data_IF_582083515804
#
_entry.id   IF_582083515804
#
_cell.length_a   1.000
_cell.length_b   1.000
_cell.length_c   1.000
_cell.angle_alpha   90.00
_cell.angle_beta   90.00
_cell.angle_gamma   90.00
#
_symmetry.space_group_name_H-M   'P 1'
#
loop_
_entity.id
_entity.type
_entity.pdbx_description
1 polymer ?
#
# COMPACT_ATOMS: atom_id res chain seq x y z
N UNK A 1 -13.89 47.55 59.98
CA UNK A 1 -14.01 49.24 59.42
C UNK A 1 -12.38 49.39 58.64
N UNK A 2 -11.91 48.40 57.86
CA UNK A 2 -12.35 48.37 56.43
C UNK A 2 -11.74 49.18 55.50
N UNK A 3 -10.47 49.12 54.30
CA UNK A 3 -10.83 47.75 53.51
C UNK A 3 -9.41 48.13 52.81
N UNK A 4 -8.19 46.95 52.84
CA UNK A 4 -7.12 47.40 52.37
C UNK A 4 -7.12 47.02 50.47
N UNK A 5 -7.97 47.21 49.64
CA UNK A 5 -8.11 46.68 48.44
C UNK A 5 -6.82 46.92 47.69
N UNK A 6 -6.29 45.07 47.83
CA UNK A 6 -5.34 44.52 47.09
C UNK A 6 -5.72 44.10 45.60
N UNK A 7 -4.73 44.72 44.39
CA UNK A 7 -4.74 44.77 43.07
C UNK A 7 -4.73 43.32 42.68
N UNK A 8 -5.69 42.39 42.85
CA UNK A 8 -5.79 41.45 42.06
C UNK A 8 -5.70 41.43 40.80
N UNK A 9 -4.37 41.68 40.00
CA UNK A 9 -3.78 41.41 38.99
C UNK A 9 -3.50 40.04 38.91
N UNK A 10 -4.21 39.18 38.58
CA UNK A 10 -3.80 37.68 38.10
C UNK A 10 -2.94 38.14 36.68
N UNK A 11 -1.51 37.97 37.40
CA UNK A 11 -0.36 37.77 35.85
C UNK A 11 -0.67 36.49 35.18
N UNK A 12 -1.43 36.32 34.51
CA UNK A 12 -1.67 34.51 33.36
C UNK A 12 -0.10 34.61 32.74
N UNK A 13 -0.06 33.22 33.13
CA UNK A 13 1.15 32.61 33.15
C UNK A 13 1.27 32.83 31.37
N UNK A 14 3.08 33.23 31.53
CA UNK A 14 3.69 34.05 29.64
C UNK A 14 3.26 32.28 29.46
N UNK A 15 2.64 32.26 27.67
CA UNK A 15 2.67 31.38 27.20
C UNK A 15 3.82 30.97 26.75
N UNK A 16 3.93 29.62 27.23
CA UNK A 16 5.74 29.02 27.27
C UNK A 16 5.21 28.84 25.58
N UNK A 17 6.16 29.39 25.27
CA UNK A 17 6.40 28.80 23.89
C UNK A 17 7.10 27.90 23.76
N UNK A 18 6.13 26.66 23.39
CA UNK A 18 6.62 24.97 23.23
C UNK A 18 7.85 24.97 22.14
N UNK A 19 8.85 25.18 22.85
CA UNK A 19 9.87 24.47 21.17
C UNK A 19 9.88 22.95 21.41
N UNK A 20 9.48 22.65 19.81
CA UNK A 20 10.34 21.75 19.41
C UNK A 20 9.59 20.45 19.75
N UNK A 21 8.14 20.30 20.08
CA UNK A 21 7.47 19.07 19.75
C UNK A 21 7.30 18.72 18.17
N UNK A 22 7.56 17.41 17.51
CA UNK A 22 7.81 16.97 16.27
C UNK A 22 6.57 16.76 15.65
N UNK A 23 5.27 17.04 16.02
CA UNK A 23 4.45 17.53 15.76
C UNK A 23 3.54 19.07 17.01
N UNK A 24 4.01 19.65 16.50
CA UNK A 24 3.23 21.23 17.25
C UNK A 24 1.50 20.56 16.91
N UNK A 25 0.97 20.62 18.18
CA UNK A 25 -1.01 20.82 18.46
C UNK A 25 -1.58 21.30 17.22
N UNK A 26 -2.50 20.50 16.70
CA UNK A 26 -3.10 20.99 15.79
C UNK A 26 -2.73 21.44 14.32
N UNK A 27 -1.96 21.46 13.79
CA UNK A 27 -1.26 21.38 12.87
C UNK A 27 -1.37 20.04 11.81
N UNK A 28 -2.22 19.77 11.68
CA UNK A 28 -3.30 18.92 10.59
C UNK A 28 -3.78 18.07 10.04
N UNK A 29 -5.21 19.26 10.09
CA UNK A 29 -6.44 18.92 9.34
C UNK A 29 -6.43 19.10 7.87
N UNK A 30 -5.37 19.50 7.20
CA UNK A 30 -5.86 19.90 5.82
C UNK A 30 -5.05 18.64 5.10
N UNK A 31 -3.58 18.22 6.03
CA UNK A 31 -2.99 16.95 5.68
C UNK A 31 -4.15 15.92 5.61
N UNK A 32 -4.41 15.97 6.95
CA UNK A 32 -5.56 14.66 7.22
C UNK A 32 -6.72 14.74 6.02
N UNK A 33 -7.10 16.01 5.71
CA UNK A 33 -8.09 16.09 4.73
C UNK A 33 -7.73 15.35 3.70
N UNK A 34 -6.63 15.88 2.68
CA UNK A 34 -6.24 15.55 1.51
C UNK A 34 -5.65 13.94 1.55
N UNK A 35 -5.34 13.53 2.46
CA UNK A 35 -4.90 11.78 2.76
C UNK A 35 -6.38 11.29 2.52
N UNK A 36 -7.34 11.22 3.59
CA UNK A 36 -8.39 10.80 3.21
C UNK A 36 -8.87 10.52 1.87
N UNK A 37 -8.94 12.15 1.35
CA UNK A 37 -9.90 11.66 -0.66
C UNK A 37 -8.35 10.79 -1.16
N UNK A 38 -7.41 11.09 -0.69
CA UNK A 38 -6.33 10.15 -1.74
C UNK A 38 -6.69 8.69 -1.34
N UNK A 39 -6.56 8.11 -0.64
CA UNK A 39 -7.13 7.18 0.26
C UNK A 39 -8.47 6.89 -0.05
N UNK A 40 -9.58 7.41 -0.42
CA UNK A 40 -10.53 6.95 -1.15
C UNK A 40 -10.30 6.82 -2.44
N UNK A 41 -9.38 7.14 -3.37
CA UNK A 41 -9.13 7.36 -4.62
C UNK A 41 -8.62 6.26 -4.58
N UNK A 42 -7.81 5.70 -3.67
CA UNK A 42 -6.43 4.58 -4.26
C UNK A 42 -7.37 3.26 -3.82
N UNK A 43 -8.43 3.34 -3.05
CA UNK A 43 -9.21 2.23 -3.40
C UNK A 43 -10.28 2.17 -4.08
N UNK A 44 -10.77 3.31 -4.59
CA UNK A 44 -11.85 2.88 -5.87
C UNK A 44 -10.38 2.38 -7.18
N UNK A 45 -9.63 2.85 -7.23
CA UNK A 45 -8.63 2.27 -8.14
C UNK A 45 -8.45 0.84 -7.90
N UNK A 46 -8.21 0.23 -6.75
CA UNK A 46 -8.10 -1.12 -6.44
C UNK A 46 -9.22 -1.79 -6.44
N UNK A 47 -10.78 -1.30 -6.23
CA UNK A 47 -11.97 -2.00 -6.78
C UNK A 47 -12.22 -1.48 -7.84
N UNK A 48 -12.12 -0.51 -8.51
CA UNK A 48 -12.35 -0.62 -10.13
C UNK A 48 -11.90 -1.50 -10.74
N UNK A 49 -10.03 -2.20 -10.53
CA UNK A 49 -9.71 -2.84 -11.09
C UNK A 49 -10.23 -4.31 -10.94
N UNK A 50 -10.44 -4.70 -9.77
CA UNK A 50 -11.33 -6.13 -9.22
C UNK A 50 -12.95 -5.71 -9.48
N UNK A 51 -13.74 -4.71 -10.39
CA UNK A 51 -15.16 -4.97 -10.77
C UNK A 51 -14.94 -6.17 -12.03
N UNK A 52 -13.81 -5.79 -12.75
CA UNK A 52 -13.48 -6.32 -14.57
C UNK A 52 -13.01 -8.14 -14.15
N UNK A 53 -12.44 -8.11 -13.02
CA UNK A 53 -11.39 -9.02 -12.58
C UNK A 53 -12.01 -10.79 -11.45
N UNK A 54 -12.46 -9.54 -10.89
CA UNK A 54 -12.91 -10.89 -9.42
C UNK A 54 -13.61 -12.08 -9.69
N UNK A 55 -14.31 -12.32 -10.49
CA UNK A 55 -15.03 -13.52 -10.68
C UNK A 55 -14.10 -14.45 -11.83
N UNK A 56 -13.52 -13.42 -12.88
CA UNK A 56 -12.49 -14.84 -13.29
C UNK A 56 -11.14 -15.10 -12.98
N UNK A 57 -10.88 -14.34 -11.53
CA UNK A 57 -9.78 -14.47 -10.52
C UNK A 57 -10.17 -15.47 -9.36
N UNK A 58 -11.25 -15.75 -8.87
CA UNK A 58 -12.18 -16.28 -7.62
C UNK A 58 -13.58 -16.76 -7.46
N UNK A 59 -14.07 -16.44 -8.80
CA UNK A 59 -15.22 -16.92 -8.89
C UNK A 59 -15.44 -18.65 -8.60
N UNK A 60 -16.37 -19.25 -8.72
CA UNK A 60 -17.00 -20.61 -8.99
C UNK A 60 -16.12 -21.11 -10.53
N UNK A 61 -16.19 -20.11 -11.26
CA UNK A 61 -15.87 -20.99 -12.73
C UNK A 61 -14.35 -19.79 -12.84
N UNK A 62 -13.97 -19.47 -11.99
CA UNK A 62 -12.45 -18.84 -11.84
C UNK A 62 -11.43 -19.54 -11.78
N UNK A 63 -9.98 -18.92 -12.03
CA UNK A 63 -8.65 -20.02 -12.20
C UNK A 63 -8.71 -20.07 -10.67
N UNK A 64 -8.64 -19.53 -9.43
CA UNK A 64 -8.62 -20.04 -8.02
C UNK A 64 -10.03 -19.65 -7.25
N UNK A 65 -10.99 -20.72 -7.09
CA UNK A 65 -12.51 -20.24 -6.83
C UNK A 65 -12.65 -20.52 -5.02
N UNK A 66 -12.76 -18.85 -4.56
CA UNK A 66 -13.01 -18.98 -3.66
C UNK A 66 -13.66 -19.83 -2.64
N UNK A 67 -14.74 -20.46 -2.86
CA UNK A 67 -15.72 -21.55 -2.33
C UNK A 67 -14.97 -22.93 -2.26
N UNK A 68 -13.71 -22.96 -3.37
CA UNK A 68 -12.95 -24.14 -2.99
C UNK A 68 -12.19 -23.83 -2.28
N UNK A 69 -11.29 -23.20 -2.15
CA UNK A 69 -10.08 -22.75 -1.33
C UNK A 69 -10.31 -22.73 0.23
N UNK A 70 -11.68 -21.68 1.04
CA UNK A 70 -12.28 -21.31 1.93
C UNK A 70 -12.93 -22.76 3.07
N UNK A 71 -13.43 -23.57 1.96
CA UNK A 71 -13.81 -25.22 2.16
C UNK A 71 -12.85 -25.95 2.56
N UNK A 72 -11.33 -25.89 1.80
CA UNK A 72 -10.41 -26.67 2.32
C UNK A 72 -9.44 -25.87 3.50
N UNK A 73 -9.44 -24.78 3.83
CA UNK A 73 -9.41 -23.93 4.93
C UNK A 73 -9.91 -24.69 5.85
N UNK A 74 -11.27 -24.52 6.29
CA UNK A 74 -12.10 -25.40 7.25
C UNK A 74 -12.08 -26.30 7.45
N UNK A 75 -11.75 -27.15 6.21
CA UNK A 75 -11.66 -28.74 6.70
C UNK A 75 -9.82 -29.09 7.26
N UNK A 76 -9.13 -28.03 6.97
CA UNK A 76 -7.84 -27.67 7.89
C UNK A 76 -7.64 -27.60 9.05
N UNK A 77 -7.97 -26.41 9.46
CA UNK A 77 -8.12 -25.50 10.73
C UNK A 77 -9.31 -25.88 11.57
N UNK A 78 -10.72 -26.19 10.84
CA UNK A 78 -12.06 -25.73 11.53
C UNK A 78 -12.27 -24.48 11.56
N UNK A 79 -13.82 -24.25 11.93
CA UNK A 79 -14.18 -22.98 11.47
C UNK A 79 -13.59 -22.14 12.27
N UNK A 80 -12.74 -21.84 13.66
CA UNK A 80 -12.45 -20.78 14.91
C UNK A 80 -11.28 -20.35 13.84
N UNK A 81 -10.32 -21.23 13.99
CA UNK A 81 -9.20 -20.80 13.07
C UNK A 81 -9.46 -20.43 11.52
N UNK A 82 -10.15 -21.21 10.54
CA UNK A 82 -10.04 -20.96 9.15
C UNK A 82 -10.61 -19.48 9.52
N UNK A 83 -11.82 -18.53 10.23
CA UNK A 83 -12.07 -17.42 10.16
C UNK A 83 -10.81 -16.40 9.92
N UNK A 84 -10.10 -16.70 11.37
CA UNK A 84 -8.97 -16.27 11.53
C UNK A 84 -7.47 -15.50 10.07
N UNK A 85 -7.60 -17.62 9.87
CA UNK A 85 -6.83 -17.45 8.89
C UNK A 85 -7.07 -17.07 7.25
N UNK A 86 -8.24 -16.57 6.90
CA UNK A 86 -8.92 -15.85 6.17
C UNK A 86 -9.94 -15.20 6.20
N UNK A 87 -9.30 -13.95 6.51
CA UNK A 87 -10.18 -13.35 7.05
C UNK A 87 -11.15 -12.45 6.09
N UNK A 88 -12.81 -13.08 5.77
CA UNK A 88 -13.61 -12.38 4.74
C UNK A 88 -15.06 -12.71 4.85
N UNK A 89 -15.54 -11.77 3.77
CA UNK A 89 -16.87 -11.68 3.92
C UNK A 89 -17.40 -13.05 3.23
N UNK A 90 -16.42 -13.52 2.35
CA UNK A 90 -17.01 -14.62 1.23
C UNK A 90 -17.06 -16.27 2.41
N UNK A 91 -16.81 -16.35 3.22
CA UNK A 91 -17.52 -17.25 4.26
C UNK A 91 -19.26 -17.55 4.37
N UNK A 92 -19.63 -16.43 3.90
CA UNK A 92 -20.93 -16.15 3.80
C UNK A 92 -21.87 -16.83 2.66
N UNK A 93 -21.10 -16.33 1.33
CA UNK A 93 -21.36 -16.84 -0.14
C UNK A 93 -19.84 -16.04 -0.93
N UNK A 94 -19.62 -17.12 -1.69
CA UNK A 94 -18.41 -17.23 -2.53
C UNK A 94 -19.00 -17.33 -3.90
N UNK A 95 -19.79 -16.56 -4.00
CA UNK A 95 -20.91 -16.89 -5.62
C UNK A 95 -20.27 -15.54 -6.43
N UNK A 96 -20.58 -15.52 -7.80
CA UNK A 96 -20.13 -14.49 -8.43
C UNK A 96 -20.81 -12.41 -7.96
N UNK A 97 -22.26 -13.22 -7.41
CA UNK A 97 -22.89 -11.53 -7.17
C UNK A 97 -22.28 -11.52 -5.91
N UNK A 98 -22.51 -11.84 -5.10
CA UNK A 98 -21.19 -12.12 -3.13
C UNK A 98 -20.04 -11.31 -3.84
N UNK A 99 -19.46 -11.46 -4.98
CA UNK A 99 -17.71 -11.09 -4.81
C UNK A 99 -18.20 -10.03 -5.87
N UNK A 100 -19.18 -9.48 -6.44
CA UNK A 100 -19.37 -8.17 -7.13
C UNK A 100 -20.08 -7.34 -6.01
N UNK A 101 -20.72 -7.87 -5.41
CA UNK A 101 -21.30 -6.78 -4.08
C UNK A 101 -20.13 -6.69 -3.50
N UNK A 102 -19.43 -7.11 -3.02
CA UNK A 102 -18.10 -6.79 -1.79
C UNK A 102 -17.18 -5.58 -2.87
N UNK A 103 -17.12 -5.92 -3.90
CA UNK A 103 -16.01 -4.59 -4.25
C UNK A 103 -17.36 -3.57 -5.01
N UNK A 104 -18.34 -3.67 -5.46
CA UNK A 104 -19.26 -2.22 -5.28
C UNK A 104 -19.52 -1.72 -3.69
N UNK A 105 -20.13 -2.30 -3.00
CA UNK A 105 -20.06 -1.70 -1.60
C UNK A 105 -18.43 -1.09 -1.30
N UNK A 106 -17.72 -1.48 -1.49
CA UNK A 106 -16.17 -0.65 -1.11
C UNK A 106 -15.74 0.08 -2.26
N UNK A 107 -16.01 0.25 -3.04
CA UNK A 107 -16.06 1.39 -4.41
C UNK A 107 -17.07 2.57 -3.56
N UNK A 108 -18.06 2.35 -3.42
CA UNK A 108 -19.31 2.63 -3.29
C UNK A 108 -18.80 3.56 -1.83
N UNK A 109 -18.07 3.26 -0.62
CA UNK A 109 -17.50 3.41 0.48
C UNK A 109 -16.16 4.29 0.21
N UNK A 110 -15.69 4.07 -1.02
CA UNK A 110 -14.08 5.20 -2.06
C UNK A 110 -14.75 6.42 -2.24
N UNK A 111 -16.01 6.10 -2.83
CA UNK A 111 -16.59 7.30 -3.18
C UNK A 111 -17.25 8.30 -2.03
N UNK A 112 -17.70 7.59 -1.50
CA UNK A 112 -17.81 8.46 -0.23
C UNK A 112 -16.84 8.79 0.58
N UNK A 113 -16.05 8.25 0.89
CA UNK A 113 -14.67 9.05 1.49
C UNK A 113 -14.17 10.24 1.20
N UNK A 114 -14.17 9.94 -0.77
CA UNK A 114 -13.48 10.72 -1.47
C UNK A 114 -14.44 12.07 -0.51
N UNK A 115 -15.94 12.22 -1.13
CA UNK A 115 -17.15 13.03 -0.68
C UNK A 115 -17.05 13.40 0.66
N UNK A 116 -16.11 12.49 1.10
CA UNK A 116 -16.01 13.57 2.91
C UNK A 116 -17.14 12.98 3.70
N UNK A 117 -17.83 11.92 3.10
CA UNK A 117 -19.58 11.92 4.00
C UNK A 117 -18.98 10.40 4.94
N UNK A 118 -19.42 10.50 6.20
CA UNK A 118 -19.10 9.31 7.35
C UNK A 118 -17.43 8.83 6.68
N UNK A 119 -16.31 9.64 7.15
CA UNK A 119 -15.28 9.45 6.44
C UNK A 119 -14.94 7.76 6.97
N UNK A 120 -14.41 8.56 8.66
CA UNK A 120 -14.14 6.66 9.81
C UNK A 120 -15.27 5.60 9.03
N UNK A 121 -16.32 5.75 9.09
CA UNK A 121 -16.96 4.70 8.48
C UNK A 121 -16.92 4.25 7.24
N UNK A 122 -16.81 4.98 6.08
CA UNK A 122 -16.83 4.84 5.12
C UNK A 122 -14.85 3.79 4.82
N UNK A 123 -13.73 4.26 5.65
CA UNK A 123 -12.74 3.36 5.69
C UNK A 123 -12.81 2.29 6.37
N UNK A 124 -13.35 1.83 7.53
CA UNK A 124 -13.98 0.47 7.81
C UNK A 124 -14.47 -0.32 6.97
N UNK A 125 -15.48 0.36 6.13
CA UNK A 125 -16.18 -0.98 4.88
C UNK A 125 -15.43 -0.74 3.78
N UNK A 126 -14.47 0.17 3.33
CA UNK A 126 -13.42 -0.31 2.36
C UNK A 126 -12.47 -0.95 2.67
N UNK A 127 -11.93 -0.92 4.02
CA UNK A 127 -10.58 -1.76 4.31
C UNK A 127 -11.48 -3.39 4.57
N UNK A 128 -12.70 -3.37 4.87
CA UNK A 128 -13.09 -4.81 5.30
C UNK A 128 -13.55 -5.62 3.99
N UNK A 129 -13.83 -4.77 2.65
CA UNK A 129 -14.34 -5.04 1.62
C UNK A 129 -13.09 -5.82 1.45
N UNK A 130 -12.04 -4.80 0.89
CA UNK A 130 -10.74 -5.45 0.39
C UNK A 130 -10.09 -6.49 0.99
N UNK A 131 -9.77 -6.11 2.54
CA UNK A 131 -9.69 -7.37 3.13
C UNK A 131 -10.36 -8.75 2.80
N UNK A 132 -11.60 -8.53 2.64
CA UNK A 132 -12.43 -9.97 2.19
C UNK A 132 -12.17 -10.39 0.47
N UNK A 133 -11.33 -9.84 -0.15
CA UNK A 133 -11.31 -10.34 -1.14
C UNK A 133 -9.42 -10.55 -1.26
N UNK A 134 -8.95 -10.15 -0.27
CA UNK A 134 -7.23 -10.52 0.20
C UNK A 134 -6.85 -11.61 0.55
N UNK A 135 -8.44 -11.49 1.88
CA UNK A 135 -8.34 -12.92 2.75
C UNK A 135 -8.56 -14.31 1.77
N UNK A 136 -9.14 -14.34 0.59
CA UNK A 136 -9.52 -15.29 -0.59
C UNK A 136 -9.09 -15.43 -1.95
N UNK A 137 -8.00 -14.68 -2.36
CA UNK A 137 -7.59 -14.52 -3.76
C UNK A 137 -6.52 -14.80 -3.74
N UNK A 138 -5.98 -15.58 -3.13
CA UNK A 138 -4.50 -16.60 -2.97
C UNK A 138 -3.35 -15.92 -3.29
N UNK A 139 -3.22 -16.70 -5.04
CA UNK A 139 -1.68 -15.70 -5.47
C UNK A 139 -2.03 -14.40 -6.04
N UNK A 140 -3.37 -13.86 -5.91
CA UNK A 140 -3.72 -13.05 -6.66
C UNK A 140 -3.86 -11.76 -5.52
N UNK A 141 -3.58 -12.34 -4.31
CA UNK A 141 -3.39 -10.78 -3.09
C UNK A 141 -1.90 -10.98 -2.79
N UNK A 142 -0.43 -11.61 -3.72
CA UNK A 142 0.66 -11.66 -2.89
C UNK A 142 1.55 -10.60 -2.70
N UNK A 143 1.08 -9.25 -3.47
CA UNK A 143 1.15 -7.52 -3.58
C UNK A 143 1.48 -6.88 -2.24
N UNK A 144 2.69 -6.47 -2.45
CA UNK A 144 3.23 -5.14 -1.38
C UNK A 144 1.89 -4.55 -0.97
N UNK A 145 1.64 -4.23 -2.45
CA UNK A 145 1.04 -3.09 -2.02
C UNK A 145 -0.99 -2.55 -1.49
N UNK A 146 -0.83 -4.37 -1.32
CA UNK A 146 -2.59 -4.68 -1.05
C UNK A 146 -1.90 -4.59 0.30
N UNK A 147 -0.92 -4.94 0.88
CA UNK A 147 -0.58 -4.52 2.43
C UNK A 147 -0.44 -3.33 2.52
N UNK A 148 0.00 -2.23 2.48
CA UNK A 148 0.17 -1.39 2.20
C UNK A 148 -1.05 -0.45 2.66
N UNK A 149 -2.07 -0.81 1.51
CA UNK A 149 -3.45 -0.07 1.64
C UNK A 149 -4.23 -0.39 2.80
N UNK A 150 -3.98 -1.87 3.09
CA UNK A 150 -4.60 -1.98 4.09
C UNK A 150 -4.33 -1.82 5.49
N UNK A 151 -2.89 -2.05 5.87
CA UNK A 151 -2.24 -0.72 7.25
C UNK A 151 -2.92 0.57 7.35
N UNK A 152 -2.38 1.20 6.26
CA UNK A 152 -2.82 2.65 5.78
C UNK A 152 -4.04 2.92 6.16
N UNK A 153 -5.16 1.68 5.42
CA UNK A 153 -6.99 2.34 5.85
C UNK A 153 -7.08 1.68 7.38
N UNK A 154 -6.49 1.24 7.54
CA UNK A 154 -6.71 0.38 9.21
C UNK A 154 -6.03 1.57 10.19
N UNK A 155 -4.85 2.15 10.10
CA UNK A 155 -4.65 3.48 10.79
C UNK A 155 -5.30 4.57 10.68
N UNK A 156 -5.62 4.83 9.46
CA UNK A 156 -6.40 5.90 8.95
C UNK A 156 -8.10 5.68 9.58
N UNK A 157 -8.42 4.67 10.35
CA UNK A 157 -9.71 4.39 10.78
C UNK A 157 -9.50 5.32 12.01
N UNK A 158 -8.37 5.29 12.82
CA UNK A 158 -8.19 6.12 13.81
C UNK A 158 -8.12 7.49 13.97
N UNK A 159 -7.36 7.82 12.44
CA UNK A 159 -7.49 9.63 12.31
C UNK A 159 -8.32 10.02 11.52
N UNK A 160 -9.28 9.52 11.38
CA UNK A 160 -10.61 9.93 10.32
C UNK A 160 -11.07 10.20 11.44
N UNK A 161 -11.89 11.54 10.96
CA UNK A 161 -12.91 12.26 11.72
C UNK A 161 -14.37 11.39 12.20
N UNK A 162 -14.96 11.70 13.28
CA UNK A 162 -16.18 11.21 13.09
C UNK A 162 -17.52 11.83 12.71
N UNK A 163 -18.56 11.13 12.38
CA UNK A 163 -19.25 12.19 12.14
C UNK A 163 -19.67 11.85 10.42
N UNK A 164 -21.07 12.01 10.01
CA UNK A 164 -21.76 12.38 8.77
C UNK A 164 -20.88 13.30 7.67
N UNK A 165 -20.69 14.81 8.04
CA UNK A 165 -20.42 15.38 6.70
C UNK A 165 -19.05 16.34 8.04
N UNK A 166 -18.02 16.05 8.70
CA UNK A 166 -17.13 16.63 9.51
C UNK A 166 -16.72 17.59 9.17
N UNK A 167 -16.60 17.88 7.60
CA UNK A 167 -15.86 19.18 7.17
C UNK A 167 -14.17 18.92 7.25
N UNK A 168 -13.41 19.71 7.42
CA UNK A 168 -12.02 19.81 8.16
C UNK A 168 -11.82 18.63 9.17
N UNK A 169 -13.05 18.18 10.14
CA UNK A 169 -12.77 17.26 11.36
C UNK A 169 -12.33 18.58 12.77
N UNK A 170 -12.63 19.66 12.65
CA UNK A 170 -11.99 20.04 13.77
C UNK A 170 -12.57 19.74 15.38
N UNK A 171 -13.48 19.77 15.18
CA UNK A 171 -14.04 18.76 16.60
C UNK A 171 -13.67 17.57 17.02
N UNK A 172 -13.15 16.66 15.88
CA UNK A 172 -11.88 15.19 15.97
C UNK A 172 -11.16 15.58 15.12
N UNK A 173 -9.77 16.12 15.84
CA UNK A 173 -8.71 16.25 15.31
C UNK A 173 -7.62 15.15 15.27
N UNK A 174 -7.11 14.73 14.47
CA UNK A 174 -6.09 13.62 14.10
C UNK A 174 -5.42 13.46 15.09
N UNK A 175 -5.38 11.83 15.22
CA UNK A 175 -4.49 11.57 16.30
C UNK A 175 -3.28 11.58 16.20
N UNK A 176 -2.17 12.18 17.55
CA UNK A 176 -0.76 12.39 16.67
C UNK A 176 0.12 10.99 16.79
N UNK A 177 -0.59 9.46 17.62
CA UNK A 177 0.05 8.13 17.18
C UNK A 177 -0.81 7.91 15.99
N UNK A 178 -2.01 8.10 15.20
CA UNK A 178 -2.17 7.41 14.03
C UNK A 178 -1.25 8.07 12.93
N UNK A 179 -1.01 9.45 13.33
CA UNK A 179 -0.52 10.46 12.49
C UNK A 179 1.36 9.68 11.98
N UNK A 180 1.79 9.58 13.51
CA UNK A 180 2.90 8.75 13.52
C UNK A 180 3.31 7.92 12.54
N UNK A 181 2.00 7.07 12.97
CA UNK A 181 1.85 5.75 12.41
C UNK A 181 1.88 5.16 11.24
N UNK A 182 0.74 6.46 10.31
CA UNK A 182 1.10 6.34 8.66
C UNK A 182 2.42 6.87 8.23
N UNK A 183 2.80 7.96 9.02
CA UNK A 183 4.37 8.23 8.71
C UNK A 183 5.41 7.23 8.87
N UNK A 184 5.03 6.44 9.99
CA UNK A 184 6.00 5.36 10.06
C UNK A 184 5.89 4.09 9.56
N UNK A 185 4.57 4.35 8.60
CA UNK A 185 4.32 3.20 7.13
C UNK A 185 4.88 3.50 6.22
N UNK A 186 4.83 4.88 5.71
CA UNK A 186 5.77 5.50 4.79
C UNK A 186 7.32 5.38 4.92
N UNK A 187 7.52 5.85 6.18
CA UNK A 187 9.38 5.38 6.45
C UNK A 187 9.61 4.04 6.63
N UNK A 188 8.88 3.11 6.25
CA UNK A 188 9.57 1.74 6.64
C UNK A 188 9.31 1.05 4.67
N UNK A 189 8.51 1.90 4.58
CA UNK A 189 8.71 1.79 2.83
C UNK A 189 9.77 1.82 2.27
N UNK A 190 10.40 2.71 2.53
CA UNK A 190 11.80 3.59 2.09
C UNK A 190 12.62 2.97 2.49
N UNK A 191 12.75 2.73 3.78
CA UNK A 191 13.92 2.40 4.72
C UNK A 191 14.34 1.10 4.79
N UNK A 192 13.02 -0.16 5.18
CA UNK A 192 13.40 -1.40 5.01
C UNK A 192 13.37 -1.36 3.22
N UNK A 193 12.85 -1.15 2.05
CA UNK A 193 13.50 -1.43 0.51
C UNK A 193 14.77 -1.26 1.01
N UNK A 194 15.52 0.19 1.41
CA UNK A 194 17.07 0.30 1.02
C UNK A 194 17.91 -1.14 1.96
N UNK A 195 17.55 -1.29 2.94
CA UNK A 195 17.75 -2.20 3.67
C UNK A 195 17.94 -3.65 3.16
N UNK A 196 16.90 -4.28 2.68
CA UNK A 196 17.04 -5.47 1.83
C UNK A 196 17.68 -5.25 0.66
N UNK A 197 18.19 -4.25 0.04
CA UNK A 197 18.66 -4.37 -1.24
C UNK A 197 20.41 -4.56 -0.26
N UNK A 198 20.91 -3.75 0.87
CA UNK A 198 21.78 -4.33 1.41
C UNK A 198 22.13 -5.57 1.64
N UNK A 199 20.84 -6.17 2.54
CA UNK A 199 21.00 -7.17 2.94
C UNK A 199 20.74 -8.86 1.91
N UNK A 200 20.03 -8.64 0.54
CA UNK A 200 19.62 -9.57 -0.02
C UNK A 200 21.00 -10.00 -0.45
N UNK A 201 22.23 -9.14 -0.66
CA UNK A 201 23.66 -9.63 -1.43
C UNK A 201 23.91 -9.57 -2.67
N UNK A 202 22.53 -8.87 -3.66
CA UNK A 202 23.11 -8.89 -4.55
C UNK A 202 24.09 -8.03 -5.55
N UNK A 203 24.78 -8.35 -6.14
CA UNK A 203 25.66 -7.38 -6.35
C UNK A 203 25.30 -6.66 -7.52
N UNK A 204 24.09 -6.35 -8.28
CA UNK A 204 23.79 -5.32 -8.80
C UNK A 204 23.67 -4.03 -8.30
N UNK A 205 23.40 -4.47 -6.86
CA UNK A 205 23.06 -2.97 -6.16
C UNK A 205 24.50 -2.83 -5.83
N UNK A 206 25.51 -3.38 -5.79
CA UNK A 206 27.15 -2.83 -4.90
C UNK A 206 27.68 -2.24 -6.13
N UNK A 207 27.40 -2.74 -7.49
CA UNK A 207 28.41 -2.55 -9.01
C UNK A 207 27.76 -1.65 -9.73
N UNK A 208 26.36 -0.68 -8.84
CA UNK A 208 25.65 0.24 -9.60
C UNK A 208 24.67 -0.34 -11.07
N UNK A 209 24.82 -1.09 -10.90
CA UNK A 209 24.28 -2.01 -12.41
C UNK A 209 22.76 -2.26 -12.37
N UNK A 210 22.27 -2.04 -10.83
CA UNK A 210 20.63 -2.73 -10.63
C UNK A 210 19.83 -2.15 -11.78
N UNK A 211 19.75 -0.74 -11.84
CA UNK A 211 19.10 0.41 -13.10
C UNK A 211 19.68 -0.50 -14.47
N UNK A 212 20.82 -0.88 -14.59
CA UNK A 212 20.96 -1.16 -16.27
C UNK A 212 19.71 -1.84 -17.14
N UNK A 213 18.71 -3.11 -16.47
CA UNK A 213 17.84 -3.21 -16.90
C UNK A 213 16.33 -3.22 -16.45
N UNK A 214 16.14 -2.82 -15.33
CA UNK A 214 15.67 -2.24 -14.55
C UNK A 214 14.15 -2.07 -15.54
N UNK A 215 14.19 -1.25 -16.21
CA UNK A 215 12.82 -0.38 -17.26
C UNK A 215 12.13 -1.63 -18.18
N UNK A 216 13.49 -2.17 -18.82
CA UNK A 216 12.14 -3.43 -19.29
C UNK A 216 12.31 -4.95 -18.46
N UNK A 217 12.96 -4.92 -17.32
CA UNK A 217 12.29 -6.02 -16.62
C UNK A 217 11.27 -6.01 -15.75
N UNK A 218 10.55 -4.70 -15.43
CA UNK A 218 10.03 -4.42 -14.51
C UNK A 218 8.11 -4.99 -14.99
N UNK A 219 7.51 -5.24 -13.96
CA UNK A 219 6.11 -5.61 -14.63
C UNK A 219 5.45 -5.71 -15.41
N UNK A 220 5.26 -4.24 -15.90
CA UNK A 220 4.33 -3.75 -16.90
C UNK A 220 5.41 -2.52 -17.17
N UNK A 221 6.33 -2.09 -18.25
CA UNK A 221 6.82 -1.45 -18.58
C UNK A 221 6.16 -0.50 -19.26
N UNK A 222 6.59 1.43 -19.29
CA UNK A 222 6.19 2.04 -19.77
C UNK A 222 6.72 2.85 -20.98
N UNK A 223 6.32 3.47 -21.83
CA UNK A 223 7.11 3.79 -22.91
C UNK A 223 7.99 4.67 -22.79
N UNK A 224 7.81 5.51 -21.53
CA UNK A 224 9.10 6.61 -21.39
C UNK A 224 9.88 5.43 -20.32
N UNK A 225 9.61 4.58 -19.72
CA UNK A 225 10.73 3.40 -18.96
C UNK A 225 11.42 3.30 -20.25
N UNK A 226 10.82 2.77 -21.38
CA UNK A 226 11.83 2.40 -22.32
C UNK A 226 12.23 3.29 -22.85
N UNK A 227 12.37 4.37 -23.01
CA UNK A 227 12.89 5.53 -23.26
C UNK A 227 13.96 6.05 -22.72
N UNK A 228 14.02 5.97 -21.60
CA UNK A 228 14.59 6.03 -20.29
C UNK A 228 16.21 4.69 -21.01
N UNK A 229 15.26 3.66 -20.46
CA UNK A 229 16.36 2.27 -21.15
C UNK A 229 16.87 2.58 -21.92
N UNK A 230 16.51 2.59 -23.07
CA UNK A 230 16.93 2.73 -24.73
C UNK A 230 18.33 3.83 -24.95
N UNK A 231 18.00 5.22 -24.19
CA UNK A 231 18.28 6.32 -24.48
C UNK A 231 19.68 6.85 -23.46
N UNK A 232 19.73 6.18 -22.47
CA UNK A 232 20.40 6.99 -21.31
C UNK A 232 21.46 6.15 -20.93
N UNK A 233 22.63 6.32 -20.75
CA UNK A 233 23.96 5.79 -20.80
C UNK A 233 23.99 5.58 -19.19
N UNK A 234 24.92 4.28 -19.11
CA UNK A 234 24.81 3.78 -17.68
C UNK A 234 25.52 4.64 -16.77
N UNK A 235 25.92 5.71 -16.83
CA UNK A 235 26.11 6.69 -15.98
C UNK A 235 24.94 7.57 -15.48
N UNK A 236 23.77 7.15 -15.79
CA UNK A 236 22.45 8.02 -15.34
C UNK A 236 21.81 6.94 -14.60
N UNK A 237 21.99 5.58 -14.75
CA UNK A 237 21.55 4.27 -14.18
C UNK A 237 22.22 4.15 -12.77
N UNK A 238 23.71 4.45 -12.74
CA UNK A 238 24.40 4.21 -11.78
C UNK A 238 24.08 5.20 -10.69
N UNK A 239 23.83 6.89 -11.48
CA UNK A 239 23.46 7.76 -10.37
C UNK A 239 22.18 7.07 -10.25
N UNK A 240 21.62 6.71 -10.82
CA UNK A 240 20.00 6.72 -10.30
C UNK A 240 20.15 5.62 -9.07
N UNK A 241 20.85 4.63 -8.87
CA UNK A 241 21.51 3.62 -7.75
C UNK A 241 21.76 4.53 -6.84
N UNK A 242 22.21 5.40 -7.14
CA UNK A 242 22.99 6.14 -5.50
C UNK A 242 21.93 6.79 -5.27
N UNK A 243 20.95 7.53 -6.22
CA UNK A 243 19.87 8.00 -5.51
C UNK A 243 19.28 7.32 -5.07
N UNK A 244 18.61 6.06 -5.28
CA UNK A 244 18.03 5.19 -4.31
C UNK A 244 18.10 4.86 -3.02
N UNK A 245 19.55 4.72 -2.94
CA UNK A 245 20.11 4.82 -1.97
C UNK A 245 19.89 6.04 -0.78
N UNK A 246 20.17 7.00 -1.20
CA UNK A 246 19.81 8.12 -1.01
C UNK A 246 18.54 8.71 -0.30
N UNK A 247 17.36 8.02 -0.80
CA UNK A 247 15.95 8.37 -0.76
C UNK A 247 15.77 7.34 0.74
N UNK A 248 15.94 5.99 0.10
CA UNK A 248 15.55 4.78 1.30
C UNK A 248 16.53 4.82 2.64
N UNK A 249 17.32 5.14 2.74
CA UNK A 249 18.33 5.20 3.78
C UNK A 249 18.78 6.43 4.36
N UNK A 250 18.51 7.41 3.90
CA UNK A 250 19.14 8.71 4.44
C UNK A 250 17.73 9.80 4.30
N UNK A 251 17.06 10.35 3.53
CA UNK A 251 16.21 11.29 3.46
C UNK A 251 15.37 10.65 3.22
N UNK A 252 14.86 9.36 4.07
CA UNK A 252 13.46 9.04 4.47
C UNK A 252 13.44 9.43 6.08
N UNK A 253 14.70 9.78 6.76
CA UNK A 253 14.72 10.49 7.94
C UNK A 253 14.48 11.25 8.56
N UNK A 254 14.54 11.91 7.25
CA UNK A 254 14.21 13.23 7.65
C UNK A 254 12.19 13.16 7.66
N UNK A 255 11.72 12.69 7.43
CA UNK A 255 10.48 12.59 8.20
C UNK A 255 10.30 12.60 9.51
N UNK A 256 11.12 12.32 10.62
CA UNK A 256 11.64 12.64 11.65
C UNK A 256 11.85 13.52 12.25
N UNK A 257 12.70 14.22 11.49
CA UNK A 257 13.42 15.55 11.80
C UNK A 257 12.31 17.04 11.63
N UNK A 258 12.85 18.25 12.61
CA UNK A 258 12.51 19.19 12.25
C UNK A 258 11.55 19.88 10.84
N UNK A 259 10.40 20.02 11.50
CA UNK A 259 9.59 20.82 10.26
C UNK A 259 10.24 21.00 9.00
N UNK A 260 11.44 21.92 9.32
CA UNK A 260 12.07 22.35 7.92
C UNK A 260 12.75 20.78 6.52
N UNK A 261 12.84 20.28 7.53
CA UNK A 261 13.85 18.52 7.36
C UNK A 261 12.72 17.87 6.73
N UNK A 262 11.39 18.21 7.54
CA UNK A 262 10.21 17.33 7.01
C UNK A 262 9.60 17.64 4.95
N UNK A 263 9.26 19.03 5.16
CA UNK A 263 8.90 20.14 4.15
C UNK A 263 10.26 19.54 2.83
N UNK A 264 11.50 19.72 2.98
CA UNK A 264 12.43 18.86 2.33
C UNK A 264 12.28 17.90 2.10
N UNK A 265 11.98 16.41 2.75
CA UNK A 265 11.40 15.48 2.29
C UNK A 265 10.31 15.38 1.37
N UNK A 266 9.30 15.94 1.90
CA UNK A 266 8.09 16.32 1.03
C UNK A 266 8.80 16.48 -0.42
N UNK A 267 9.22 17.62 -0.06
CA UNK A 267 9.61 18.54 -1.95
C UNK A 267 10.01 17.14 -3.21
N UNK A 268 11.75 16.47 -1.70
CA UNK A 268 12.10 15.87 -2.55
C UNK A 268 11.52 14.21 -3.08
N UNK A 269 11.03 13.56 -2.08
CA UNK A 269 10.38 12.70 -1.96
C UNK A 269 9.20 12.40 -3.56
N UNK A 270 8.19 13.72 -3.60
CA UNK A 270 7.46 13.83 -4.08
C UNK A 270 7.97 14.15 -5.81
N UNK A 271 8.93 14.67 -6.31
CA UNK A 271 9.72 14.55 -7.62
C UNK A 271 10.35 13.14 -7.84
N UNK A 272 10.58 12.46 -7.04
CA UNK A 272 11.10 11.09 -7.10
C UNK A 272 10.16 10.25 -7.03
N UNK A 273 8.93 10.25 -6.38
CA UNK A 273 7.49 9.42 -6.86
C UNK A 273 7.19 9.78 -7.70
N UNK A 274 7.04 10.85 -8.31
CA UNK A 274 6.66 11.79 -10.02
C UNK A 274 7.59 10.92 -11.20
N UNK A 275 9.12 10.66 -10.94
CA UNK A 275 9.77 9.96 -12.02
C UNK A 275 9.30 8.68 -11.60
N UNK A 276 9.74 7.85 -10.75
CA UNK A 276 9.15 6.37 -10.49
C UNK A 276 7.62 6.14 -11.24
N UNK A 277 6.85 6.65 -11.07
CA UNK A 277 5.28 6.98 -11.57
C UNK A 277 5.14 7.12 -13.35
N UNK A 278 5.76 8.05 -13.87
CA UNK A 278 6.43 8.23 -15.29
C UNK A 278 6.88 7.37 -15.87
N UNK A 279 7.90 6.50 -15.05
CA UNK A 279 8.96 5.62 -15.80
C UNK A 279 8.31 4.23 -15.58
N UNK A 280 7.64 3.62 -14.78
CA UNK A 280 6.79 2.31 -14.49
C UNK A 280 5.80 2.52 -13.81
N UNK A 281 4.79 1.29 -14.48
CA UNK A 281 3.61 0.87 -14.04
C UNK A 281 3.43 0.24 -12.95
N UNK A 282 3.01 1.07 -11.83
CA UNK A 282 3.32 -0.29 -10.17
C UNK A 282 1.76 0.21 -9.52
N UNK A 283 0.88 0.33 -10.44
CA UNK A 283 -0.55 0.18 -9.78
C UNK A 283 -0.87 1.25 -9.47
N UNK A 284 -1.25 1.04 -7.72
CA UNK A 284 -1.72 2.06 -7.19
C UNK A 284 -0.67 2.00 -5.89
N UNK A 285 0.66 1.15 -6.50
CA UNK A 285 1.61 1.44 -5.10
C UNK A 285 2.21 2.62 -4.77
N UNK A 286 2.66 3.19 -5.89
CA UNK A 286 3.48 4.55 -6.30
C UNK A 286 2.78 5.81 -5.17
N UNK A 287 1.31 5.33 -5.86
CA UNK A 287 0.48 6.41 -5.24
C UNK A 287 -0.12 6.63 -3.69
N UNK A 288 0.22 5.64 -2.98
CA UNK A 288 0.12 5.46 -1.91
C UNK A 288 1.17 5.96 -1.49
N UNK A 289 2.53 5.58 -1.31
CA UNK A 289 3.39 6.31 -1.23
C UNK A 289 3.70 8.13 -1.34
N UNK A 290 3.23 8.16 -2.59
CA UNK A 290 3.40 9.69 -2.80
C UNK A 290 2.13 10.22 -1.74
N UNK A 291 1.30 10.08 -1.81
CA UNK A 291 0.29 10.43 -1.20
C UNK A 291 -0.02 10.13 0.30
N UNK A 292 0.85 9.19 1.08
CA UNK A 292 1.51 9.34 2.15
C UNK A 292 2.48 10.63 2.69
N UNK A 293 3.14 11.09 1.93
CA UNK A 293 3.65 12.29 1.92
C UNK A 293 3.46 13.34 2.38
N UNK A 294 1.90 13.39 2.08
CA UNK A 294 1.22 14.64 2.42
C UNK A 294 1.27 15.14 3.76
N UNK A 295 1.09 13.75 4.28
CA UNK A 295 0.96 13.68 6.05
C UNK A 295 2.68 14.49 6.88
N UNK A 296 3.56 15.16 5.74
CA UNK A 296 4.86 15.15 6.04
C UNK A 296 4.62 17.28 6.18
N UNK A 297 3.83 17.22 5.53
CA UNK A 297 3.83 18.68 5.31
C UNK A 297 2.39 19.45 6.86
N UNK A 298 2.40 20.93 7.42
CA UNK A 298 1.61 21.21 7.72
C UNK A 298 0.66 22.12 7.49
N UNK A 299 -0.58 22.31 7.99
CA UNK A 299 -1.49 23.30 7.68
C UNK A 299 -0.74 24.87 7.33
N UNK A 300 0.15 25.12 7.98
CA UNK A 300 1.12 26.31 7.76
C UNK A 300 1.69 26.48 6.44
N UNK A 301 1.97 24.90 5.89
CA UNK A 301 2.36 25.46 4.70
C UNK A 301 1.66 24.67 3.27
N UNK A 302 0.19 25.04 3.55
CA UNK A 302 -0.38 24.71 3.01
C UNK A 302 -1.48 26.41 2.67
N UNK A 303 -1.11 27.32 4.26
CA UNK A 303 -1.87 28.55 3.95
C UNK A 303 -3.19 28.60 3.67
N UNK A 304 -3.68 27.43 3.82
CA UNK A 304 -5.31 27.05 4.22
C UNK A 304 -6.02 27.67 5.51
N UNK A 305 -7.45 28.55 5.67
CA UNK A 305 -7.83 28.74 6.60
C UNK A 305 -8.12 27.51 7.55
N UNK A 306 -7.62 27.18 8.77
CA UNK A 306 -7.56 25.98 9.95
C UNK A 306 -8.16 27.11 10.89
N UNK A 307 -9.65 26.05 11.09
CA UNK A 307 -10.14 26.65 12.84
C UNK A 307 -9.31 25.48 13.42
N UNK A 308 -9.45 26.22 14.83
CA UNK A 308 -8.60 26.27 16.57
C UNK A 308 -9.16 24.61 16.36
N UNK A 309 -8.50 23.89 16.45
CA UNK A 309 -8.58 22.40 17.66
C UNK A 309 -7.90 22.31 18.62
N UNK A 310 -8.45 21.34 19.87
CA UNK A 310 -7.75 21.08 20.53
C UNK A 310 -7.22 19.21 20.60
N UNK A 311 -6.37 19.12 20.80
CA UNK A 311 -5.63 17.79 20.89
C UNK A 311 -6.45 16.59 21.28
N UNK A 312 -6.76 15.82 20.72
CA UNK A 312 -7.38 14.54 20.60
C UNK A 312 -6.79 13.61 21.48
N UNK A 313 -7.62 13.08 22.88
CA UNK A 313 -7.39 12.09 23.66
C UNK A 313 -7.78 10.68 22.68
N UNK A 314 -6.90 9.99 22.57
CA UNK A 314 -7.01 8.20 21.84
C UNK A 314 -7.60 7.44 23.42
N UNK A 315 -8.99 6.34 23.15
CA UNK A 315 -9.65 5.87 24.26
C UNK A 315 -8.34 4.57 24.31
N UNK A 316 -8.20 3.58 25.79
CA UNK A 316 -7.38 2.83 25.63
C UNK A 316 -7.02 1.70 24.60
N UNK A 317 -8.56 1.16 23.84
CA UNK A 317 -8.32 0.09 23.37
C UNK A 317 -7.76 0.71 22.28
N UNK A 318 -7.76 1.85 21.56
CA UNK A 318 -7.34 2.18 20.62
C UNK A 318 -5.33 2.58 20.60
N UNK A 319 -5.09 3.15 21.43
CA UNK A 319 -3.97 3.40 22.04
C UNK A 319 -2.91 1.54 22.05
N UNK A 320 -3.89 0.70 22.31
CA UNK A 320 -3.36 -0.80 22.61
C UNK A 320 -3.68 -1.50 21.09
N UNK A 321 -4.40 -0.90 19.96
CA UNK A 321 -4.54 -1.47 18.93
C UNK A 321 -3.60 -0.91 18.26
N UNK A 322 -2.87 0.59 18.15
CA UNK A 322 -1.91 0.98 17.81
C UNK A 322 -0.51 0.82 17.78
N UNK A 323 -0.26 0.53 19.43
CA UNK A 323 1.27 -0.03 20.28
C UNK A 323 1.00 -1.33 19.54
N UNK A 324 -0.21 -2.68 19.37
CA UNK A 324 0.71 -3.48 18.63
C UNK A 324 0.89 -3.76 17.37
N UNK A 325 0.43 -2.50 16.13
CA UNK A 325 1.09 -2.47 15.05
C UNK A 325 2.26 -1.87 15.36
N UNK A 326 2.52 -1.03 16.21
CA UNK A 326 4.14 -0.61 16.12
C UNK A 326 4.72 -1.21 17.01
N UNK A 327 4.63 -2.21 17.97
CA UNK A 327 5.45 -3.88 18.18
C UNK A 327 5.41 -4.51 16.85
N UNK A 328 4.78 -5.00 16.41
CA UNK A 328 4.28 -6.46 15.18
C UNK A 328 5.44 -5.82 14.13
N UNK A 329 5.34 -4.33 13.75
CA UNK A 329 5.68 -4.01 12.89
C UNK A 329 8.04 -3.63 12.66
N UNK A 330 8.03 -3.43 14.56
CA UNK A 330 9.05 -3.36 14.48
C UNK A 330 10.12 -4.81 14.98
N UNK A 331 9.27 -6.30 15.72
CA UNK A 331 9.88 -7.17 15.55
C UNK A 331 10.39 -8.20 14.40
N UNK A 332 8.86 -7.54 12.84
CA UNK A 332 9.44 -7.85 11.91
C UNK A 332 9.97 -7.62 10.71
N UNK A 333 10.57 -6.24 11.28
CA UNK A 333 11.30 -5.37 10.39
C UNK A 333 12.70 -6.31 9.53
N UNK A 334 13.27 -6.11 9.00
CA UNK A 334 14.40 -6.79 8.42
C UNK A 334 15.91 -6.63 9.25
N UNK A 335 15.98 -8.01 9.61
CA UNK A 335 17.43 -7.90 10.48
C UNK A 335 17.14 -7.82 11.91
N UNK A 336 15.95 -7.77 12.29
CA UNK A 336 15.11 -8.11 13.57
C UNK A 336 14.89 -9.20 14.11
N UNK A 337 14.05 -9.55 13.06
CA UNK A 337 13.40 -11.11 13.26
C UNK A 337 14.15 -11.80 13.16
N UNK A 338 14.79 -12.05 12.82
CA UNK A 338 15.89 -13.43 12.95
C UNK A 338 16.56 -13.52 14.23
N UNK A 339 16.38 -12.70 14.92
CA UNK A 339 17.52 -12.40 16.77
C UNK A 339 16.50 -12.63 17.54
N UNK A 340 15.16 -12.48 17.28
CA UNK A 340 14.28 -12.96 18.25
C UNK A 340 13.75 -14.37 18.27
N UNK A 341 13.76 -14.59 19.72
CA UNK A 341 12.45 -15.99 20.29
C UNK A 341 11.27 -16.35 19.10
N UNK A 342 10.83 -17.10 19.14
CA UNK A 342 9.20 -17.51 18.47
C UNK A 342 8.65 -16.83 19.39
N UNK A 343 8.56 -16.64 20.22
CA UNK A 343 7.09 -15.81 21.41
C UNK A 343 7.10 -14.65 21.67
N UNK A 344 8.26 -13.54 21.12
CA UNK A 344 8.12 -12.59 20.80
C UNK A 344 7.49 -12.20 19.33
N UNK A 345 7.63 -13.17 18.22
CA UNK A 345 6.80 -13.49 16.96
C UNK A 345 5.66 -13.42 16.94
N UNK A 346 5.13 -14.37 17.81
CA UNK A 346 3.47 -14.88 18.01
C UNK A 346 2.84 -13.29 17.64
N UNK A 347 2.66 -12.26 18.50
CA UNK A 347 2.20 -10.88 17.85
C UNK A 347 1.88 -10.05 16.60
N UNK A 348 3.14 -10.62 15.90
CA UNK A 348 3.01 -9.86 14.66
C UNK A 348 2.63 -11.24 13.70
N UNK A 349 2.66 -12.31 13.96
CA UNK A 349 1.81 -13.39 13.52
C UNK A 349 0.57 -13.37 13.62
N UNK A 350 0.14 -13.25 14.45
CA UNK A 350 -1.39 -12.93 14.77
C UNK A 350 -1.86 -11.83 13.86
N UNK A 351 -1.42 -11.04 13.33
CA UNK A 351 -2.35 -10.09 12.53
C UNK A 351 -1.57 -9.92 10.95
N UNK A 352 -0.81 -11.37 10.77
CA UNK A 352 -0.20 -11.49 9.33
C UNK A 352 -1.51 -11.92 8.32
N UNK A 353 -3.07 -12.21 8.62
CA UNK A 353 -4.10 -12.69 8.14
C UNK A 353 -4.74 -11.25 7.75
N UNK A 354 -4.46 -10.59 8.95
CA UNK A 354 -5.32 -8.91 8.16
C UNK A 354 -4.04 -8.08 7.32
N UNK A 355 -3.00 -8.38 6.57
CA UNK A 355 -1.98 -7.68 6.26
C UNK A 355 -1.95 -5.62 7.01
N UNK A 356 -1.98 -6.03 8.11
CA UNK A 356 -2.34 -4.55 8.93
C UNK A 356 -0.68 -4.17 9.63
N UNK A 357 0.36 -4.92 9.36
CA UNK A 357 1.36 -4.49 9.83
C UNK A 357 2.74 -5.71 9.36
N UNK A 358 2.70 -4.85 7.85
CA UNK A 358 3.66 -5.75 7.07
C UNK A 358 5.09 -5.70 7.35
N UNK A 359 5.84 -6.38 6.52
CA UNK A 359 7.19 -5.80 6.10
C UNK A 359 7.32 -5.30 4.46
N UNK A 360 8.37 -4.85 4.27
CA UNK A 360 8.32 -4.15 2.76
C UNK A 360 9.79 -4.73 2.47
N UNK A 361 9.90 -4.69 1.37
CA UNK A 361 11.17 -4.84 0.32
C UNK A 361 10.98 -4.88 -1.00
N UNK A 362 11.30 -3.88 -1.70
CA UNK A 362 11.03 -3.85 -3.17
C UNK A 362 12.36 -3.63 -3.39
N UNK A 363 12.26 -4.18 -4.66
CA UNK A 363 13.18 -5.03 -5.78
C UNK A 363 14.70 -4.95 -4.95
N UNK A 364 14.21 -6.41 -3.61
CA UNK A 364 15.78 -6.46 -2.92
C UNK A 364 16.44 -6.84 -3.98
N UNK A 365 16.10 -7.91 -4.85
CA UNK A 365 17.31 -8.41 -5.81
C UNK A 365 16.31 -8.23 -7.33
N UNK A 366 17.22 -8.03 -8.42
CA UNK A 366 17.21 -7.84 -9.69
C UNK A 366 16.92 -8.52 -10.67
N UNK A 367 16.12 -8.31 -11.41
CA UNK A 367 16.13 -9.68 -12.77
C UNK A 367 16.87 -9.16 -13.76
N UNK A 368 17.84 -10.17 -13.97
CA UNK A 368 18.95 -9.93 -15.41
C UNK A 368 18.06 -10.04 -17.15
N UNK A 369 17.38 -10.76 -16.72
CA UNK A 369 16.41 -11.16 -17.92
C UNK A 369 15.06 -11.27 -17.82
N UNK A 370 14.16 -10.82 -18.71
CA UNK A 370 12.93 -10.56 -18.73
C UNK A 370 12.12 -12.11 -19.68
N UNK A 371 11.88 -12.90 -18.90
CA UNK A 371 10.69 -14.18 -19.30
C UNK A 371 8.95 -14.09 -19.16
N UNK A 372 8.88 -14.54 -20.30
CA UNK A 372 6.90 -14.31 -20.45
C UNK A 372 6.68 -15.44 -20.88
N UNK A 373 5.90 -15.87 -20.23
CA UNK A 373 4.50 -16.44 -20.37
C UNK A 373 3.50 -16.63 -20.90
N UNK A 374 3.06 -17.10 -22.44
CA UNK A 374 2.42 -16.81 -23.32
C UNK A 374 1.54 -18.44 -23.15
N UNK A 375 -0.10 -17.97 -23.31
CA UNK A 375 -0.90 -18.91 -23.61
C UNK A 375 -1.15 -18.78 -25.44
N UNK A 376 -0.76 -20.27 -25.90
CA UNK A 376 -1.30 -20.51 -27.26
C UNK A 376 -2.41 -21.43 -27.82
N UNK A 377 -3.24 -21.12 -28.63
CA UNK A 377 -4.56 -22.00 -29.02
C UNK A 377 -4.03 -22.15 -30.37
N UNK A 378 -4.53 -23.42 -30.85
CA UNK A 378 -5.08 -24.35 -32.12
C UNK A 378 -5.90 -24.82 -32.28
N UNK A 379 -6.60 -24.95 -33.34
CA UNK A 379 -7.61 -25.50 -33.95
C UNK A 379 -7.45 -26.77 -35.32
N UNK A 380 -6.20 -27.02 -35.87
CA UNK A 380 -5.48 -27.42 -36.82
C UNK A 380 -4.17 -28.53 -35.53
N UNK A 381 -3.74 -28.25 -34.30
CA UNK A 381 -2.79 -28.83 -33.29
C UNK A 381 -1.53 -28.38 -34.03
N UNK A 382 -1.61 -27.87 -35.60
CA UNK A 382 -0.19 -27.59 -36.12
C UNK A 382 0.48 -26.04 -36.05
N UNK A 383 -0.88 -25.44 -36.59
CA UNK A 383 -0.45 -23.51 -36.12
C UNK A 383 -1.43 -23.09 -34.67
N UNK A 384 -0.14 -23.07 -33.75
CA UNK A 384 -0.17 -22.03 -32.55
C UNK A 384 -0.61 -20.89 -32.57
N UNK A 385 -1.74 -20.23 -32.67
CA UNK A 385 -1.88 -18.67 -32.17
C UNK A 385 -1.85 -17.82 -30.95
N UNK A 386 -0.92 -16.68 -30.57
CA UNK A 386 -1.10 -16.12 -29.32
C UNK A 386 -2.42 -15.64 -28.54
N UNK A 387 -2.74 -16.16 -27.55
CA UNK A 387 -3.67 -15.14 -26.90
C UNK A 387 -3.02 -14.23 -26.83
N UNK A 388 -4.05 -12.48 -27.22
CA UNK A 388 -3.36 -11.66 -26.88
C UNK A 388 -3.87 -10.97 -25.25
N UNK A 389 -2.72 -10.61 -24.62
CA UNK A 389 -2.97 -9.77 -23.24
C UNK A 389 -3.13 -8.22 -23.70
N UNK A 390 -3.89 -7.89 -22.62
CA UNK A 390 -4.46 -6.34 -22.55
C UNK A 390 -3.61 -5.26 -22.17
N UNK A 391 -2.93 -5.61 -20.84
CA UNK A 391 -2.48 -4.84 -20.50
C UNK A 391 -0.27 -4.95 -20.48
N UNK A 392 0.02 -6.78 -20.47
CA UNK A 392 1.58 -6.98 -20.72
C UNK A 392 2.05 -7.09 -21.88
N UNK A 393 3.18 -6.70 -22.14
CA UNK A 393 3.99 -6.65 -23.42
C UNK A 393 3.81 -8.33 -23.91
N UNK A 394 4.16 -8.21 -25.22
CA UNK A 394 3.87 -9.59 -25.56
C UNK A 394 4.40 -9.04 -27.17
N UNK A 395 3.70 -8.56 -27.80
CA UNK A 395 4.99 -7.71 -29.19
C UNK A 395 6.30 -7.16 -29.05
N UNK A 396 7.25 -7.72 -29.44
CA UNK A 396 8.54 -6.74 -29.23
C UNK A 396 8.49 -5.12 -30.40
N UNK A 397 7.61 -6.06 -31.30
CA UNK A 397 7.74 -4.11 -32.40
C UNK A 397 6.22 -3.04 -31.89
N UNK A 398 5.39 -3.38 -30.99
CA UNK A 398 4.43 -2.40 -29.92
C UNK A 398 5.52 -2.14 -28.53
N UNK A 399 5.04 -0.46 -28.93
CA UNK A 399 5.34 0.47 -27.49
C UNK A 399 4.27 0.22 -26.59
N UNK A 400 4.52 0.28 -25.38
CA UNK A 400 4.46 -0.27 -23.79
C UNK A 400 3.35 0.80 -23.29
N UNK A 401 2.19 0.69 -22.91
CA UNK A 401 1.27 2.08 -22.56
C UNK A 401 1.46 2.18 -21.03
N UNK A 402 0.29 2.78 -20.36
CA UNK A 402 0.46 3.93 -19.42
C UNK A 402 -0.66 2.99 -18.69
N UNK A 403 -1.43 2.43 -17.68
CA UNK A 403 -2.13 1.33 -17.06
C UNK A 403 -2.06 1.97 -15.59
N UNK A 404 -1.47 2.19 -14.49
CA UNK A 404 -1.45 2.56 -13.71
C UNK A 404 -2.20 3.85 -13.48
N UNK A 405 -3.28 4.19 -12.10
CA UNK A 405 -3.12 3.24 -11.22
C UNK A 405 -3.77 2.35 -11.11
N UNK A 406 -4.42 1.32 -12.72
CA UNK A 406 -5.34 0.36 -12.48
C UNK A 406 -4.00 -1.03 -12.37
N UNK A 407 -4.96 -2.08 -11.91
CA UNK A 407 -3.24 -3.29 -11.35
C UNK A 407 -4.24 -4.68 -12.11
N UNK A 408 -3.82 -4.98 -12.98
CA UNK A 408 -4.53 -6.17 -13.91
C UNK A 408 -3.54 -7.20 -13.20
N UNK A 409 -4.21 -7.80 -12.38
CA UNK A 409 -3.56 -8.83 -11.45
C UNK A 409 -3.35 -10.24 -11.83
N UNK A 410 -4.07 -10.41 -12.84
CA UNK A 410 -4.15 -11.42 -13.91
C UNK A 410 -2.49 -11.44 -14.44
N UNK A 411 -2.16 -10.05 -15.50
CA UNK A 411 -1.41 -10.30 -16.42
C UNK A 411 0.06 -10.11 -15.28
N UNK A 412 -0.16 -9.12 -14.47
CA UNK A 412 0.69 -9.08 -13.28
C UNK A 412 1.67 -10.27 -12.69
N UNK A 413 0.74 -11.20 -12.41
CA UNK A 413 0.89 -12.28 -11.57
C UNK A 413 1.69 -13.31 -12.52
N UNK A 414 1.58 -13.10 -14.17
CA UNK A 414 2.08 -14.04 -15.17
C UNK A 414 3.68 -13.38 -15.12
N UNK A 415 4.15 -12.44 -14.71
CA UNK A 415 5.22 -11.95 -14.39
C UNK A 415 5.91 -12.22 -12.97
N UNK A 416 5.61 -12.37 -11.93
CA UNK A 416 5.50 -13.21 -10.58
C UNK A 416 6.13 -14.82 -10.77
N UNK A 417 4.92 -15.08 -12.06
CA UNK A 417 5.58 -16.64 -12.24
C UNK A 417 6.28 -17.17 -12.76
N UNK A 418 6.77 -16.21 -14.37
CA UNK A 418 7.98 -16.37 -14.97
C UNK A 418 9.41 -16.21 -14.35
N UNK A 419 9.53 -15.92 -13.14
CA UNK A 419 10.42 -15.75 -12.37
C UNK A 419 10.82 -17.07 -11.27
N UNK A 420 10.27 -17.99 -11.64
CA UNK A 420 10.52 -19.20 -10.98
C UNK A 420 9.89 -20.39 -11.80
N UNK A 421 10.00 -21.67 -11.19
CA UNK A 421 9.15 -23.14 -11.69
C UNK A 421 7.73 -23.01 -11.89
N UNK A 422 6.96 -23.76 -13.06
CA UNK A 422 5.91 -24.07 -13.20
C UNK A 422 5.37 -24.26 -12.12
N UNK A 423 5.88 -25.59 -11.09
CA UNK A 423 5.16 -26.10 -10.27
C UNK A 423 4.94 -24.72 -9.03
N UNK A 424 5.64 -24.20 -8.67
CA UNK A 424 5.49 -22.80 -7.64
C UNK A 424 4.41 -22.24 -8.35
N UNK A 425 3.95 -22.26 -9.47
CA UNK A 425 2.51 -21.64 -9.82
C UNK A 425 1.71 -22.01 -10.28
N UNK A 426 0.57 -23.17 -9.92
CA UNK A 426 -0.46 -23.92 -10.42
C UNK A 426 -1.45 -23.41 -10.69
N UNK A 427 -1.89 -21.69 -10.04
CA UNK A 427 -2.29 -20.70 -10.97
C UNK A 427 -2.15 -21.16 -13.02
N UNK A 428 -1.13 -20.87 -13.21
CA UNK A 428 -0.95 -20.86 -14.74
C UNK A 428 -1.56 -22.20 -15.41
N UNK A 429 -1.21 -23.09 -14.52
CA UNK A 429 -1.74 -24.26 -15.49
C UNK A 429 -3.11 -24.71 -15.28
N UNK A 430 -3.81 -23.82 -14.28
CA UNK A 430 -5.64 -23.43 -14.09
C UNK A 430 -6.04 -22.66 -15.08
N UNK A 431 -5.35 -22.24 -15.23
CA UNK A 431 -5.67 -20.59 -16.39
C UNK A 431 -5.56 -21.89 -17.90
N UNK A 432 -4.76 -22.90 -18.05
CA UNK A 432 -4.59 -23.54 -19.08
C UNK A 432 -5.65 -24.13 -19.79
N UNK A 433 -6.14 -25.22 -18.30
CA UNK A 433 -7.46 -25.93 -18.15
C UNK A 433 -8.61 -25.30 -18.21
N UNK A 434 -8.85 -24.09 -17.52
CA UNK A 434 -10.06 -22.89 -17.88
C UNK A 434 -10.35 -22.32 -19.42
N UNK A 435 -8.79 -22.64 -20.38
CA UNK A 435 -9.34 -22.53 -21.58
C UNK A 435 -9.66 -23.53 -22.18
N UNK A 436 -8.91 -25.04 -22.05
CA UNK A 436 -9.33 -25.88 -22.58
C UNK A 436 -10.77 -26.32 -22.50
N UNK A 437 -11.63 -25.45 -21.60
CA UNK A 437 -13.34 -25.83 -20.45
C UNK A 437 -13.79 -24.70 -21.33
N UNK A 438 -12.96 -24.03 -22.04
CA UNK A 438 -14.13 -22.73 -22.66
C UNK A 438 -14.62 -21.56 -21.42
N UNK A 439 -13.80 -21.35 -20.33
CA UNK A 439 -14.55 -20.64 -19.23
C UNK A 439 -14.02 -19.15 -18.81
#
# INVERSE_FOLDING_TARGET
MDDVQRDGRARSPPATSGRGSWLRRGDALWPRWLWLRALGLIFLSAFYSLAFQITGLIGPRGILPAGEYLAAVRRAFGIAEALWFAPTLFWLSASDVALLAVVLLGGAAAVLLVLNVAPRVCVAVAAVCFLSFIGAAQDFASYQSDGMLLEAAFISFFLAPRGLRPRLGAADPPSPLALFLLLWEWFRIYFESGVVKLLSGDLQWRSLTAMDRYYENGPLPTWLGWYVQQRLPHGFHAFTVVLIFAFELVIAWFAFLPRRFRLICFCLTTAFQAGIILTANYAFLNYIVLCLGVLLVDDRFLRLPTPPSEPRQLSWPARIALGWILYATLVVAPGISHLLPRPLLWPATALEPFRIANRYGLFAVMTTERYEIEFQGSRDGVRWTPYPFRYKPQDPMKAPGIYAPYQPRFEWNLWFASLGEWRRYPWVLRTEMRLLEGS
#
